data_IF_758336830104
#
_entry.id   IF_758336830104
#
_cell.length_a   1.000
_cell.length_b   1.000
_cell.length_c   1.000
_cell.angle_alpha   90.00
_cell.angle_beta   90.00
_cell.angle_gamma   90.00
#
_symmetry.space_group_name_H-M   'P 1'
#
loop_
_entity.id
_entity.type
_entity.pdbx_description
1 polymer ?
#
# COMPACT_ATOMS: atom_id res chain seq x y z
N UNK A 1 -11.37 55.83 -14.36
CA UNK A 1 -10.19 55.11 -13.83
C UNK A 1 -10.43 54.03 -12.86
N UNK A 2 -9.64 53.30 -13.04
CA UNK A 2 -9.95 51.59 -12.47
C UNK A 2 -8.88 51.49 -11.68
N UNK A 3 -9.87 51.30 -10.31
CA UNK A 3 -8.61 50.55 -8.97
C UNK A 3 -9.24 49.10 -9.23
N UNK A 4 -8.22 48.44 -9.35
CA UNK A 4 -8.37 47.06 -9.51
C UNK A 4 -6.27 46.55 -9.21
N UNK A 5 -5.87 45.99 -8.11
CA UNK A 5 -4.84 45.68 -7.82
C UNK A 5 -4.40 45.72 -6.71
N UNK A 6 -5.34 45.64 -5.29
CA UNK A 6 -4.65 46.09 -4.14
C UNK A 6 -5.51 44.62 -3.37
N UNK A 7 -5.88 43.25 -4.00
CA UNK A 7 -6.82 42.34 -3.62
C UNK A 7 -6.28 41.22 -3.81
N UNK A 8 -4.82 41.19 -5.12
CA UNK A 8 -4.30 39.84 -5.71
C UNK A 8 -2.96 39.54 -4.59
N UNK A 9 -2.64 40.69 -4.23
CA UNK A 9 -1.32 40.75 -2.97
C UNK A 9 -1.47 40.30 -1.39
N UNK A 10 -3.02 40.10 -1.07
CA UNK A 10 -3.45 40.04 0.15
C UNK A 10 -3.81 38.41 0.23
N UNK A 11 -3.72 37.90 -0.96
CA UNK A 11 -4.14 36.40 -0.85
C UNK A 11 -2.60 35.50 -0.91
N UNK A 12 -1.31 36.38 -1.45
CA UNK A 12 -0.13 35.85 -1.48
C UNK A 12 0.43 35.79 0.39
N UNK A 13 0.01 36.58 0.69
CA UNK A 13 0.23 36.60 2.18
C UNK A 13 -0.08 36.00 2.78
N UNK A 14 -1.75 35.82 2.83
CA UNK A 14 -2.22 34.74 3.55
C UNK A 14 -1.84 33.09 3.06
N UNK A 15 -1.50 32.99 2.13
CA UNK A 15 -0.86 31.60 1.56
C UNK A 15 0.57 31.40 2.27
N UNK A 16 1.40 32.81 2.37
CA UNK A 16 2.86 32.38 3.04
C UNK A 16 2.79 32.49 4.91
N UNK A 17 1.61 32.93 5.20
CA UNK A 17 1.14 32.89 6.56
C UNK A 17 0.83 31.45 6.97
N UNK A 18 -0.23 30.80 6.09
CA UNK A 18 -0.80 29.22 6.56
C UNK A 18 0.33 28.42 6.14
N UNK A 19 1.61 28.73 5.09
CA UNK A 19 2.23 27.82 5.10
C UNK A 19 3.35 28.35 6.24
N UNK A 20 3.67 28.83 6.70
CA UNK A 20 4.47 29.08 7.73
C UNK A 20 3.81 28.51 9.17
N UNK A 21 2.63 28.74 9.27
CA UNK A 21 2.47 28.70 10.58
C UNK A 21 2.34 26.62 10.10
N UNK A 22 1.93 26.19 9.31
CA UNK A 22 1.67 24.74 9.19
C UNK A 22 3.29 24.10 9.43
N UNK A 23 4.45 24.79 8.62
CA UNK A 23 6.13 24.35 8.86
C UNK A 23 6.00 24.58 10.20
N UNK A 24 5.60 25.84 10.84
CA UNK A 24 5.95 26.29 12.11
C UNK A 24 5.63 25.17 13.31
N UNK A 25 3.95 24.67 13.29
CA UNK A 25 3.54 23.65 13.88
C UNK A 25 4.19 22.01 13.97
N UNK A 26 4.43 21.96 12.02
CA UNK A 26 5.35 20.80 12.41
C UNK A 26 6.53 20.28 12.79
N UNK A 27 7.58 21.86 12.72
CA UNK A 27 8.89 21.93 13.78
C UNK A 27 8.23 21.64 14.93
N UNK A 28 7.43 22.44 15.58
CA UNK A 28 6.97 22.22 17.43
C UNK A 28 6.96 20.85 17.78
N UNK A 29 6.46 19.86 16.59
CA UNK A 29 5.63 18.45 17.07
C UNK A 29 7.19 17.42 17.00
N UNK A 30 7.83 18.15 15.97
CA UNK A 30 8.77 17.00 15.72
C UNK A 30 9.85 17.66 17.10
N UNK A 31 10.11 18.77 17.34
CA UNK A 31 10.96 18.87 18.63
C UNK A 31 11.13 18.46 19.75
N UNK A 32 8.87 18.36 20.09
CA UNK A 32 8.54 17.72 21.20
C UNK A 32 8.86 16.09 21.00
N UNK A 33 8.58 15.30 20.27
CA UNK A 33 9.04 14.45 20.10
C UNK A 33 10.37 13.37 20.18
N UNK A 34 11.42 14.47 20.04
CA UNK A 34 12.79 14.44 20.09
C UNK A 34 13.13 14.13 21.49
N UNK A 35 12.53 14.94 22.57
CA UNK A 35 12.87 15.12 23.71
C UNK A 35 12.25 14.41 24.75
N UNK A 36 11.36 13.74 24.78
CA UNK A 36 10.85 12.50 25.05
C UNK A 36 11.91 11.17 24.85
N UNK A 37 12.87 11.22 24.11
CA UNK A 37 13.31 9.68 23.50
C UNK A 37 14.85 10.47 24.68
N UNK A 38 15.11 11.38 24.63
CA UNK A 38 16.72 11.61 25.63
C UNK A 38 16.38 11.86 26.91
N UNK A 39 15.47 11.60 27.70
CA UNK A 39 15.13 11.34 29.26
C UNK A 39 14.92 9.74 29.67
N UNK A 40 15.02 9.08 28.89
CA UNK A 40 14.64 7.49 28.92
C UNK A 40 15.87 6.88 28.48
N UNK A 41 16.82 7.27 28.25
CA UNK A 41 18.10 6.56 27.86
C UNK A 41 19.46 7.08 28.70
N UNK A 42 19.06 8.00 29.16
CA UNK A 42 20.17 8.03 30.90
C UNK A 42 20.06 7.17 32.23
N UNK A 43 18.84 6.76 32.12
CA UNK A 43 18.69 5.98 33.80
C UNK A 43 18.54 4.58 33.32
N UNK A 44 19.47 3.91 32.66
CA UNK A 44 19.68 2.46 32.82
C UNK A 44 21.50 1.99 32.29
N UNK A 45 22.22 2.64 32.58
CA UNK A 45 23.53 2.40 32.95
C UNK A 45 24.28 2.46 33.98
N UNK A 46 23.88 1.79 34.73
CA UNK A 46 24.62 1.28 36.36
C UNK A 46 23.95 0.11 36.88
N UNK A 47 24.64 -0.86 36.73
CA UNK A 47 24.44 -2.52 37.30
C UNK A 47 24.81 -3.16 36.54
N UNK A 48 25.65 -3.93 36.28
CA UNK A 48 26.29 -5.30 36.78
C UNK A 48 27.24 -5.69 36.17
N UNK A 49 28.48 -5.57 36.12
CA UNK A 49 29.29 -6.92 35.95
C UNK A 49 29.92 -8.07 36.37
N UNK A 50 29.62 -9.04 36.35
CA UNK A 50 29.82 -10.29 36.32
C UNK A 50 30.20 -11.41 35.76
N UNK A 51 31.74 -11.57 35.29
CA UNK A 51 32.18 -12.76 34.19
C UNK A 51 31.59 -14.19 34.53
N UNK A 52 31.40 -14.92 33.77
CA UNK A 52 31.27 -16.43 33.51
C UNK A 52 31.94 -16.87 32.66
N UNK A 53 33.46 -16.89 32.45
CA UNK A 53 34.16 -18.35 31.60
C UNK A 53 33.48 -19.67 31.06
N UNK A 54 33.10 -19.63 30.40
CA UNK A 54 32.75 -21.34 29.85
C UNK A 54 33.75 -22.02 28.72
N UNK A 55 34.15 -22.24 28.87
CA UNK A 55 35.23 -23.91 27.73
C UNK A 55 34.31 -24.06 26.45
N UNK A 56 34.83 -23.79 25.87
CA UNK A 56 34.36 -23.94 24.31
C UNK A 56 35.11 -25.58 23.95
N UNK A 57 33.80 -26.32 24.15
CA UNK A 57 34.15 -27.97 23.54
C UNK A 57 34.09 -27.94 22.10
N UNK A 58 35.14 -28.23 21.44
CA UNK A 58 35.52 -28.55 19.97
C UNK A 58 34.38 -29.45 19.56
N UNK A 59 33.25 -29.53 18.98
CA UNK A 59 32.62 -30.48 17.77
C UNK A 59 32.54 -30.22 16.64
N UNK A 60 33.56 -31.64 15.91
CA UNK A 60 33.79 -32.60 14.72
C UNK A 60 32.99 -31.95 13.83
N UNK A 61 32.95 -31.50 12.66
CA UNK A 61 31.75 -31.59 11.62
C UNK A 61 31.89 -33.10 11.22
N UNK A 62 30.62 -32.89 11.20
CA UNK A 62 30.05 -34.63 10.03
C UNK A 62 29.76 -33.98 8.86
N UNK A 63 30.39 -34.72 7.94
CA UNK A 63 30.40 -34.69 6.67
C UNK A 63 28.65 -34.79 5.97
N UNK A 64 28.60 -33.83 5.18
CA UNK A 64 27.50 -33.78 4.68
C UNK A 64 26.70 -34.73 3.61
N UNK A 65 26.42 -35.98 3.64
CA UNK A 65 25.31 -36.52 2.48
C UNK A 65 25.30 -35.34 1.26
N UNK A 66 26.00 -35.49 0.39
CA UNK A 66 25.33 -34.32 -0.72
C UNK A 66 24.19 -35.11 -1.28
N UNK A 67 22.89 -34.62 -1.37
CA UNK A 67 21.74 -35.35 -1.74
C UNK A 67 21.54 -35.31 -3.28
N UNK A 68 21.32 -35.90 -4.52
CA UNK A 68 21.04 -35.40 -5.81
C UNK A 68 20.38 -34.10 -5.86
N UNK A 69 20.32 -33.28 -6.72
CA UNK A 69 19.52 -32.37 -6.92
C UNK A 69 17.84 -33.26 -7.27
N UNK A 70 17.10 -32.29 -6.47
CA UNK A 70 15.11 -33.02 -6.97
C UNK A 70 14.76 -32.25 -8.36
N UNK A 71 14.85 -33.22 -9.52
CA UNK A 71 13.91 -32.86 -10.92
C UNK A 71 12.93 -31.53 -10.92
N UNK A 72 13.33 -30.81 -11.31
CA UNK A 72 12.58 -29.55 -11.20
C UNK A 72 11.32 -30.43 -12.28
N UNK A 73 10.00 -30.14 -11.39
CA UNK A 73 8.96 -30.16 -11.69
C UNK A 73 8.33 -29.03 -12.39
N UNK A 74 8.21 -29.29 -13.76
CA UNK A 74 7.90 -28.37 -14.76
C UNK A 74 6.28 -28.09 -13.98
N UNK A 75 6.23 -26.68 -13.90
CA UNK A 75 5.23 -25.97 -13.24
C UNK A 75 4.33 -26.22 -13.80
N UNK A 76 3.07 -27.19 -13.77
CA UNK A 76 1.76 -27.30 -14.55
C UNK A 76 1.52 -25.86 -14.42
N UNK A 77 0.87 -25.46 -15.79
CA UNK A 77 -0.19 -24.16 -15.56
C UNK A 77 -1.34 -24.16 -14.84
N UNK A 78 -1.55 -23.07 -14.01
CA UNK A 78 -2.77 -23.21 -13.13
C UNK A 78 -3.72 -23.65 -13.34
N UNK A 79 -4.65 -24.73 -13.19
CA UNK A 79 -6.10 -24.98 -13.80
C UNK A 79 -6.95 -23.84 -14.27
N UNK A 80 -7.64 -24.21 -15.01
CA UNK A 80 -8.66 -22.83 -15.81
C UNK A 80 -9.36 -22.53 -14.06
N UNK A 81 -9.55 -21.40 -13.97
CA UNK A 81 -11.16 -20.65 -12.89
C UNK A 81 -12.43 -21.39 -13.52
N UNK A 82 -13.15 -22.06 -12.65
CA UNK A 82 -14.03 -22.28 -13.12
C UNK A 82 -15.16 -20.84 -13.51
N UNK A 83 -15.68 -20.94 -15.00
CA UNK A 83 -16.23 -19.69 -15.10
C UNK A 83 -17.27 -19.21 -13.94
N UNK A 84 -17.77 -20.03 -13.05
CA UNK A 84 -19.31 -19.76 -12.02
C UNK A 84 -17.81 -18.61 -11.21
N UNK A 85 -16.76 -18.87 -10.65
CA UNK A 85 -15.98 -18.18 -9.68
C UNK A 85 -15.36 -17.05 -10.12
N UNK A 86 -15.62 -16.35 -11.49
CA UNK A 86 -15.68 -15.08 -12.39
C UNK A 86 -16.61 -14.33 -12.43
N UNK A 87 -17.98 -15.41 -12.42
CA UNK A 87 -19.27 -14.43 -11.86
C UNK A 87 -19.03 -14.06 -10.70
N UNK A 88 -19.17 -15.01 -9.42
CA UNK A 88 -18.92 -14.82 -8.01
C UNK A 88 -18.38 -13.71 -7.82
N UNK A 89 -17.16 -13.63 -8.15
CA UNK A 89 -16.53 -12.19 -7.53
C UNK A 89 -16.88 -10.90 -8.10
N UNK A 90 -17.37 -11.05 -9.91
CA UNK A 90 -17.81 -9.51 -10.23
C UNK A 90 -18.94 -9.29 -9.30
N UNK A 91 -19.79 -10.55 -9.15
CA UNK A 91 -21.22 -9.98 -8.45
C UNK A 91 -20.90 -9.89 -6.93
N UNK A 92 -20.02 -9.92 -6.57
CA UNK A 92 -19.79 -9.71 -4.87
C UNK A 92 -19.23 -8.06 -5.41
N UNK A 93 -18.32 -7.71 -5.94
CA UNK A 93 -18.34 -6.20 -6.25
C UNK A 93 -19.13 -5.35 -6.75
N UNK A 94 -20.25 -5.39 -7.63
CA UNK A 94 -21.45 -5.10 -7.94
C UNK A 94 -22.10 -4.80 -6.85
N UNK A 95 -22.64 -5.98 -5.97
CA UNK A 95 -23.44 -6.13 -4.56
C UNK A 95 -22.96 -4.93 -3.32
N UNK A 96 -21.28 -4.88 -3.29
CA UNK A 96 -20.37 -4.00 -2.29
C UNK A 96 -21.02 -2.91 -2.68
N UNK A 97 -21.42 -2.26 -4.32
CA UNK A 97 -21.42 -1.33 -4.62
C UNK A 97 -23.08 -0.54 -4.34
N UNK A 98 -24.04 -1.72 -4.56
CA UNK A 98 -24.82 -1.61 -4.08
C UNK A 98 -25.58 -1.40 -2.70
N UNK A 99 -24.82 -2.46 -2.07
CA UNK A 99 -24.80 -1.51 -0.56
C UNK A 99 -24.31 -0.35 0.13
N UNK A 100 -23.34 0.18 -0.71
CA UNK A 100 -22.65 1.72 -0.27
C UNK A 100 -23.98 2.46 -0.73
N UNK A 101 -24.33 2.41 -2.07
CA UNK A 101 -25.67 3.22 -2.58
C UNK A 101 -26.22 3.55 -1.56
N UNK A 102 -26.81 2.46 -0.45
CA UNK A 102 -27.82 2.54 1.01
C UNK A 102 -27.33 3.28 1.47
N UNK A 103 -26.31 3.86 1.43
CA UNK A 103 -25.61 4.97 2.80
C UNK A 103 -25.99 5.91 3.49
N UNK A 104 -26.06 5.98 3.82
CA UNK A 104 -26.31 7.82 4.46
C UNK A 104 -25.35 8.84 4.53
N UNK A 105 -23.80 8.02 4.70
CA UNK A 105 -23.11 8.83 4.34
C UNK A 105 -22.55 9.27 2.90
N UNK A 106 -23.02 8.49 2.31
CA UNK A 106 -22.72 8.16 0.31
C UNK A 106 -23.97 9.06 -0.07
N UNK A 107 -25.09 9.34 0.37
CA UNK A 107 -26.36 10.00 0.27
C UNK A 107 -26.16 11.20 0.59
N UNK A 108 -25.08 11.65 1.26
CA UNK A 108 -24.77 13.31 2.38
C UNK A 108 -23.89 13.75 1.46
N UNK A 109 -22.87 12.98 0.36
CA UNK A 109 -21.90 13.50 -0.39
C UNK A 109 -22.45 13.78 -1.89
N UNK A 110 -23.81 12.94 -2.30
CA UNK A 110 -24.31 13.08 -3.51
C UNK A 110 -25.61 11.90 -3.55
N UNK A 111 -26.90 13.09 -3.59
CA UNK A 111 -28.20 11.97 -3.34
C UNK A 111 -28.07 11.55 -5.07
N UNK A 112 -28.77 10.44 -4.25
CA UNK A 112 -28.85 9.64 -5.93
C UNK A 112 -27.46 8.97 -6.64
N UNK A 113 -26.53 9.16 -5.89
CA UNK A 113 -24.90 8.68 -6.35
C UNK A 113 -24.71 7.03 -6.78
N UNK A 114 -24.67 6.90 -7.98
CA UNK A 114 -24.43 5.25 -8.55
C UNK A 114 -23.37 5.18 -8.34
N UNK A 115 -22.31 4.28 -7.02
CA UNK A 115 -21.34 4.81 -6.61
C UNK A 115 -19.80 3.14 -7.68
N UNK A 116 -21.44 2.94 -8.13
CA UNK A 116 -20.26 1.93 -9.00
C UNK A 116 -20.11 2.22 -10.95
N UNK A 117 -20.48 2.94 -10.88
CA UNK A 117 -20.28 3.98 -11.96
C UNK A 117 -19.54 4.73 -11.79
N UNK A 118 -19.24 5.61 -10.52
CA UNK A 118 -18.48 6.64 -10.10
C UNK A 118 -16.88 5.81 -9.60
N UNK A 119 -17.19 4.55 -9.69
CA UNK A 119 -15.76 3.85 -9.23
C UNK A 119 -15.33 3.65 -10.66
N UNK A 120 -16.33 3.09 -11.70
CA UNK A 120 -15.66 2.72 -12.59
C UNK A 120 -15.23 3.67 -13.56
N UNK A 121 -15.57 5.12 -13.25
CA UNK A 121 -15.01 6.32 -13.82
C UNK A 121 -13.76 6.76 -12.93
N UNK A 122 -12.94 6.68 -11.76
CA UNK A 122 -12.15 6.43 -10.90
C UNK A 122 -10.88 5.37 -11.39
N UNK A 123 -11.59 4.35 -11.83
CA UNK A 123 -10.43 2.95 -11.71
C UNK A 123 -9.99 3.40 -13.92
N UNK A 124 -10.39 4.16 -14.46
CA UNK A 124 -10.56 4.59 -16.08
C UNK A 124 -9.29 5.76 -15.89
N UNK A 125 -9.69 6.45 -15.15
CA UNK A 125 -8.85 7.74 -15.18
C UNK A 125 -7.15 7.27 -14.14
N UNK A 126 -7.48 6.53 -13.54
CA UNK A 126 -6.24 6.03 -12.35
C UNK A 126 -5.97 5.35 -13.59
N UNK A 127 -6.02 4.39 -14.08
CA UNK A 127 -5.43 3.34 -15.20
C UNK A 127 -5.19 4.49 -16.79
N UNK A 128 -5.75 4.98 -16.72
CA UNK A 128 -5.08 6.32 -18.24
C UNK A 128 -3.70 6.81 -17.86
N UNK A 129 -3.48 6.97 -16.66
CA UNK A 129 -2.74 7.91 -15.90
C UNK A 129 -1.75 7.36 -14.94
N UNK A 130 -1.36 6.22 -15.07
CA UNK A 130 -0.52 5.81 -14.05
C UNK A 130 0.65 6.31 -13.62
N UNK A 131 0.73 6.61 -11.95
CA UNK A 131 2.22 6.81 -12.02
C UNK A 131 3.43 6.21 -11.98
N UNK A 132 4.62 6.82 -11.92
CA UNK A 132 6.06 6.70 -12.19
C UNK A 132 6.35 5.94 -10.69
N UNK A 133 6.65 4.59 -11.11
CA UNK A 133 6.69 3.91 -9.57
C UNK A 133 8.39 4.07 -8.96
N UNK A 134 9.20 4.65 -9.47
CA UNK A 134 10.52 4.84 -9.26
C UNK A 134 10.46 5.70 -8.38
N UNK A 135 11.69 5.41 -7.25
CA UNK A 135 12.61 6.26 -6.05
C UNK A 135 12.45 7.86 -7.42
N UNK A 136 12.82 8.55 -6.12
CA UNK A 136 12.76 9.93 -6.15
C UNK A 136 14.05 10.35 -7.17
N UNK A 137 13.24 11.03 -7.99
CA UNK A 137 14.54 11.82 -9.00
C UNK A 137 14.55 13.33 -8.13
N UNK A 138 15.64 13.92 -7.92
CA UNK A 138 16.10 14.64 -7.11
C UNK A 138 15.64 15.87 -7.46
N UNK A 139 14.82 16.09 -8.44
CA UNK A 139 14.25 17.32 -8.78
C UNK A 139 12.82 17.96 -8.45
N UNK A 140 12.69 18.70 -8.15
CA UNK A 140 11.42 19.01 -6.78
C UNK A 140 10.16 19.19 -6.99
N UNK A 141 10.02 19.49 -8.96
CA UNK A 141 8.57 19.29 -9.62
C UNK A 141 8.25 17.98 -9.62
N UNK A 142 8.76 16.79 -9.78
CA UNK A 142 8.63 15.54 -9.83
C UNK A 142 8.27 14.75 -8.37
N UNK A 143 9.12 15.24 -7.01
CA UNK A 143 8.58 15.00 -5.93
C UNK A 143 7.32 15.55 -5.36
N UNK A 144 7.15 16.97 -5.98
CA UNK A 144 5.41 17.81 -5.68
C UNK A 144 4.72 16.92 -6.07
N UNK A 145 5.10 16.57 -7.99
CA UNK A 145 4.06 16.20 -8.40
C UNK A 145 3.49 14.81 -7.89
N UNK A 146 4.64 13.57 -7.40
CA UNK A 146 4.45 12.53 -6.72
C UNK A 146 3.45 12.85 -5.48
N UNK A 147 3.81 13.43 -4.41
CA UNK A 147 2.82 14.71 -3.03
C UNK A 147 1.89 14.66 -3.58
N UNK A 148 1.52 14.99 -4.50
CA UNK A 148 -0.36 16.12 -4.84
C UNK A 148 -0.76 14.77 -5.98
N UNK A 149 -0.06 13.79 -6.27
CA UNK A 149 -0.41 12.96 -7.37
C UNK A 149 -1.92 12.82 -7.39
N UNK A 150 -3.18 12.07 -6.27
CA UNK A 150 -4.29 11.94 -6.19
C UNK A 150 -5.07 13.60 -6.64
N UNK A 151 -4.50 14.19 -5.56
CA UNK A 151 -4.98 15.44 -5.92
C UNK A 151 -5.24 15.99 -6.95
N UNK A 152 -4.76 16.01 -8.37
CA UNK A 152 -4.02 16.04 -9.61
C UNK A 152 -5.34 15.76 -10.57
N UNK A 153 -5.42 14.01 -9.68
CA UNK A 153 -5.93 13.07 -11.22
C UNK A 153 -7.42 13.07 -10.55
N UNK A 154 -8.04 13.07 -9.50
CA UNK A 154 -9.24 12.65 -9.08
C UNK A 154 -9.66 14.15 -8.28
N UNK A 155 -10.39 14.28 -8.64
CA UNK A 155 -11.63 15.90 -7.86
C UNK A 155 -12.27 15.46 -6.73
N UNK A 156 -12.14 16.11 -5.83
CA UNK A 156 -12.35 16.61 -4.36
C UNK A 156 -13.70 15.80 -4.08
N UNK A 157 -14.81 15.65 -4.79
CA UNK A 157 -15.97 14.66 -4.52
C UNK A 157 -15.27 13.53 -4.50
N UNK A 158 -14.64 12.77 -5.64
CA UNK A 158 -14.35 11.13 -5.66
C UNK A 158 -12.77 10.61 -4.62
N UNK A 159 -12.09 11.93 -4.28
CA UNK A 159 -11.61 11.85 -2.77
C UNK A 159 -12.19 11.50 -1.68
N UNK A 160 -13.24 12.60 -1.74
CA UNK A 160 -14.10 12.57 -0.61
C UNK A 160 -14.47 11.43 0.06
N UNK A 161 -15.10 10.27 -1.33
CA UNK A 161 -16.08 9.65 -1.37
C UNK A 161 -15.42 8.30 -0.86
N UNK A 162 -13.86 7.72 -1.77
CA UNK A 162 -12.93 7.18 -1.12
C UNK A 162 -12.34 7.52 0.57
N UNK A 163 -12.18 8.31 1.27
CA UNK A 163 -12.09 8.98 2.78
C UNK A 163 -13.39 8.67 3.35
N UNK A 164 -14.69 8.57 2.68
CA UNK A 164 -15.63 8.36 3.78
C UNK A 164 -16.20 6.98 3.61
N UNK A 165 -15.69 6.25 2.20
CA UNK A 165 -15.95 4.93 2.58
C UNK A 165 -14.90 4.15 3.44
N UNK A 166 -13.44 4.06 3.38
CA UNK A 166 -12.59 3.78 3.85
C UNK A 166 -12.96 4.24 5.59
N UNK A 167 -13.25 5.24 6.22
CA UNK A 167 -13.71 5.59 7.36
C UNK A 167 -15.05 4.72 8.07
N UNK A 168 -15.97 4.50 7.22
CA UNK A 168 -17.20 3.85 7.39
C UNK A 168 -17.54 2.59 7.11
N UNK A 169 -16.08 2.03 6.44
CA UNK A 169 -16.47 0.60 6.22
C UNK A 169 -15.19 -0.11 6.63
N UNK A 170 -14.47 0.39 8.07
CA UNK A 170 -13.23 0.28 8.87
C UNK A 170 -13.43 -1.18 8.97
N UNK A 171 -14.82 -1.66 9.80
CA UNK A 171 -14.57 -2.84 10.19
C UNK A 171 -14.91 -4.05 8.78
N UNK A 172 -14.92 -3.98 7.90
CA UNK A 172 -15.39 -5.10 6.81
C UNK A 172 -13.85 -4.49 5.83
N UNK A 173 -13.06 -4.17 6.16
CA UNK A 173 -11.80 -3.38 5.36
C UNK A 173 -11.39 -4.52 4.65
N UNK A 174 -11.00 -5.66 5.67
CA UNK A 174 -10.27 -6.35 5.60
C UNK A 174 -10.82 -7.43 4.16
N UNK A 175 -12.17 -8.12 4.52
CA UNK A 175 -12.76 -8.70 3.68
C UNK A 175 -12.74 -7.97 2.03
N UNK A 176 -13.14 -6.59 1.88
CA UNK A 176 -13.46 -5.89 1.21
C UNK A 176 -11.83 -5.72 0.27
N UNK A 177 -11.18 -5.96 1.08
CA UNK A 177 -9.48 -5.46 -0.06
C UNK A 177 -9.53 -6.87 -0.24
N UNK A 178 -9.96 -7.36 0.34
CA UNK A 178 -9.56 -9.42 -0.05
C UNK A 178 -10.31 -9.66 -1.53
N UNK A 179 -11.32 -9.28 -1.39
CA UNK A 179 -12.27 -9.36 -2.21
C UNK A 179 -12.03 -8.42 -4.19
N UNK A 180 -11.34 -7.18 -3.32
CA UNK A 180 -10.82 -6.58 -4.77
C UNK A 180 -9.74 -7.14 -4.95
N UNK A 181 -8.84 -6.94 -4.21
CA UNK A 181 -7.55 -8.21 -4.86
C UNK A 181 -7.94 -9.00 -5.81
N UNK A 182 -8.45 -10.06 -5.41
CA UNK A 182 -8.94 -11.51 -6.46
C UNK A 182 -9.88 -10.67 -7.46
N UNK A 183 -10.15 -9.76 -7.54
CA UNK A 183 -11.04 -8.86 -8.72
C UNK A 183 -10.36 -8.12 -9.74
N UNK A 184 -9.12 -7.64 -9.31
CA UNK A 184 -8.13 -7.21 -10.27
C UNK A 184 -7.31 -7.99 -10.30
N UNK A 185 -6.96 -9.40 -9.84
CA UNK A 185 -5.74 -10.25 -10.10
C UNK A 185 -6.53 -11.50 -11.06
N UNK A 186 -7.73 -11.64 -11.29
CA UNK A 186 -8.22 -12.18 -12.24
C UNK A 186 -8.20 -11.92 -14.07
N UNK A 187 -7.56 -11.11 -14.04
CA UNK A 187 -6.77 -10.91 -15.74
C UNK A 187 -7.56 -11.45 -16.35
N UNK A 188 -6.73 -11.83 -17.62
CA UNK A 188 -7.05 -12.64 -18.72
C UNK A 188 -7.68 -13.92 -18.58
N UNK A 189 -7.88 -14.41 -17.18
CA UNK A 189 -8.24 -15.60 -16.92
C UNK A 189 -10.20 -16.02 -16.99
N UNK A 190 -10.60 -14.70 -16.47
CA UNK A 190 -11.77 -13.98 -16.35
C UNK A 190 -12.69 -12.56 -17.39
N UNK A 191 -13.67 -13.04 -18.00
CA UNK A 191 -14.61 -11.38 -18.89
C UNK A 191 -13.95 -10.53 -18.47
N UNK A 192 -13.86 -9.32 -19.08
CA UNK A 192 -14.14 -8.23 -18.30
C UNK A 192 -14.82 -7.27 -19.36
N UNK A 193 -16.21 -7.26 -18.98
CA UNK A 193 -17.37 -6.65 -20.01
C UNK A 193 -17.28 -5.59 -20.40
N UNK A 194 -16.60 -4.36 -19.17
CA UNK A 194 -16.86 -3.70 -19.01
C UNK A 194 -15.45 -2.77 -19.39
N UNK A 195 -14.40 -3.67 -19.34
CA UNK A 195 -13.64 -3.26 -19.96
C UNK A 195 -12.39 -2.02 -18.78
N UNK A 196 -12.80 -2.80 -17.37
CA UNK A 196 -12.22 -1.42 -16.22
C UNK A 196 -11.46 -2.50 -15.44
N UNK A 197 -11.05 -3.72 -15.76
CA UNK A 197 -10.13 -4.25 -14.72
C UNK A 197 -8.36 -3.25 -15.08
N UNK A 198 -7.57 -3.11 -14.33
CA UNK A 198 -6.51 -2.52 -14.52
C UNK A 198 -5.99 -3.73 -15.24
N UNK A 199 -4.44 -3.51 -16.39
CA UNK A 199 -3.18 -4.76 -16.66
C UNK A 199 -2.79 -4.32 -15.14
N UNK A 200 -1.62 -5.54 -15.43
CA UNK A 200 -0.59 -5.94 -14.82
C UNK A 200 0.28 -4.78 -14.43
N UNK A 201 0.65 -4.05 -15.32
CA UNK A 201 1.65 -3.06 -15.39
C UNK A 201 0.73 -1.94 -14.26
N UNK A 202 -0.45 -1.43 -14.96
CA UNK A 202 -0.65 -0.35 -14.48
C UNK A 202 -0.87 -0.92 -12.85
N UNK A 203 -1.12 -1.60 -12.54
CA UNK A 203 -1.60 -2.22 -10.85
C UNK A 203 0.20 -2.42 -10.47
N UNK A 204 0.92 -2.63 -10.93
CA UNK A 204 2.22 -2.68 -10.87
C UNK A 204 3.02 -1.21 -10.88
N UNK A 205 2.79 -0.74 -11.55
CA UNK A 205 2.91 0.82 -11.30
C UNK A 205 2.24 1.53 -10.15
N UNK A 206 0.98 1.09 -9.36
CA UNK A 206 0.29 1.81 -8.33
C UNK A 206 1.34 1.23 -7.45
N UNK A 207 1.46 -0.02 -7.16
CA UNK A 207 1.80 -0.91 -5.93
C UNK A 207 3.50 -0.30 -6.09
N UNK A 208 4.09 -0.70 -6.59
CA UNK A 208 5.57 0.68 -6.60
C UNK A 208 4.93 1.98 -6.07
N UNK A 209 4.68 2.70 -6.49
CA UNK A 209 3.80 4.25 -5.85
C UNK A 209 3.67 4.24 -4.69
N UNK A 210 3.03 3.28 -4.54
CA UNK A 210 2.80 2.79 -2.59
C UNK A 210 4.06 2.83 -2.02
N UNK A 211 4.68 1.66 -2.05
CA UNK A 211 5.85 1.19 -1.69
C UNK A 211 7.44 1.38 -1.47
N UNK A 212 7.61 2.29 -3.39
CA UNK A 212 8.83 3.12 -3.49
C UNK A 212 8.84 5.00 -3.37
N UNK A 213 7.42 5.53 -3.17
CA UNK A 213 8.21 6.72 -3.50
C UNK A 213 7.26 7.45 -2.11
N UNK A 214 8.18 8.59 -2.18
CA UNK A 214 7.65 9.60 -0.91
C UNK A 214 6.07 9.92 -0.76
N UNK A 215 5.43 10.09 -2.10
CA UNK A 215 4.36 10.94 -2.00
C UNK A 215 3.31 9.69 -2.06
N UNK A 216 3.33 8.39 -2.10
CA UNK A 216 2.37 6.86 -2.06
C UNK A 216 3.11 6.93 -0.55
N UNK A 217 3.96 6.22 -0.12
CA UNK A 217 3.97 6.34 1.66
C UNK A 217 3.50 7.16 2.56
N UNK A 218 3.95 8.09 2.03
CA UNK A 218 2.75 9.67 2.56
C UNK A 218 1.22 9.54 2.81
N UNK A 219 0.97 9.16 1.53
CA UNK A 219 -0.60 8.95 1.04
C UNK A 219 -0.51 7.71 1.90
N UNK A 220 -0.23 6.81 2.50
CA UNK A 220 -0.50 5.55 3.26
C UNK A 220 -0.29 5.91 4.93
N UNK A 221 0.53 6.55 4.96
CA UNK A 221 0.56 6.55 6.16
C UNK A 221 -0.35 8.06 6.87
N UNK A 222 -0.93 8.41 6.33
CA UNK A 222 -2.14 9.30 6.52
C UNK A 222 -3.63 8.06 6.62
N UNK A 223 -3.93 7.01 6.66
CA UNK A 223 -4.83 6.25 6.39
C UNK A 223 -4.93 5.04 7.76
N UNK A 224 -5.84 4.93 8.15
CA UNK A 224 -5.83 3.68 9.22
C UNK A 224 -4.52 2.81 9.15
N UNK A 225 -4.34 2.01 10.76
CA UNK A 225 -2.83 1.89 10.54
C UNK A 225 -3.68 -0.64 9.70
N UNK A 226 -4.54 -0.84 9.96
CA UNK A 226 -5.17 -1.58 9.03
C UNK A 226 -5.27 -1.85 7.72
N UNK A 227 -5.80 -0.24 7.28
CA UNK A 227 -5.95 -0.24 5.76
C UNK A 227 -4.22 0.14 5.11
N UNK A 228 -4.04 0.30 5.54
CA UNK A 228 -2.03 0.54 5.30
C UNK A 228 -1.47 -0.37 5.38
N UNK A 229 -1.35 -1.45 6.16
CA UNK A 229 -0.48 -2.68 6.60
C UNK A 229 -1.12 -3.63 5.20
N UNK A 230 -2.45 -3.58 5.05
CA UNK A 230 -3.50 -4.67 3.82
C UNK A 230 -2.88 -4.22 2.47
N UNK A 231 -2.88 -2.45 2.66
CA UNK A 231 -2.52 -2.10 1.09
C UNK A 231 -1.11 -2.51 0.98
N UNK A 232 -0.32 -1.96 1.83
CA UNK A 232 1.38 -2.53 1.87
C UNK A 232 1.48 -4.19 1.26
N UNK A 233 0.60 -5.10 2.05
CA UNK A 233 0.71 -6.49 1.57
C UNK A 233 0.32 -7.07 0.27
N UNK A 234 -0.59 -6.29 -0.29
CA UNK A 234 -1.29 -6.54 -1.55
C UNK A 234 -0.49 -6.14 -2.71
N UNK A 235 0.08 -4.59 -2.67
CA UNK A 235 1.50 -4.05 -3.37
C UNK A 235 2.80 -5.07 -3.38
N UNK A 236 2.69 -5.77 -2.31
CA UNK A 236 3.79 -6.97 -2.78
C UNK A 236 3.86 -7.92 -2.82
N UNK A 237 2.31 -8.53 -3.10
CA UNK A 237 1.86 -9.77 -3.91
C UNK A 237 1.92 -9.39 -5.27
N UNK A 238 1.12 -8.02 -5.75
CA UNK A 238 1.64 -7.25 -7.18
C UNK A 238 2.74 -7.00 -7.77
N UNK A 239 3.74 -6.69 -7.00
CA UNK A 239 4.86 -6.51 -7.68
C UNK A 239 5.64 -7.88 -7.72
N UNK A 240 5.49 -8.90 -6.77
CA UNK A 240 5.98 -10.36 -6.94
C UNK A 240 5.12 -10.71 -8.16
N UNK A 241 4.13 -10.50 -8.32
CA UNK A 241 3.80 -11.50 -9.53
C UNK A 241 3.95 -10.45 -11.00
N UNK A 242 4.00 -9.07 -10.83
CA UNK A 242 4.85 -8.55 -11.91
C UNK A 242 6.66 -9.29 -12.34
N UNK A 243 7.25 -9.67 -10.76
CA UNK A 243 9.10 -10.21 -11.08
C UNK A 243 8.65 -11.32 -11.57
N UNK A 244 7.71 -12.03 -11.17
CA UNK A 244 7.71 -13.81 -11.52
C UNK A 244 7.39 -13.79 -13.52
N UNK A 245 6.60 -12.38 -13.39
CA UNK A 245 6.51 -12.92 -15.02
C UNK A 245 7.70 -11.79 -16.22
N UNK A 246 8.50 -11.37 -15.62
CA UNK A 246 9.70 -10.20 -15.56
C UNK A 246 8.94 -8.73 -16.53
N UNK A 247 8.00 -8.94 -15.38
CA UNK A 247 7.14 -7.46 -15.78
C UNK A 247 7.76 -6.69 -14.74
N UNK A 248 8.92 -6.70 -14.06
CA UNK A 248 9.57 -5.49 -12.67
C UNK A 248 10.65 -5.20 -14.13
N UNK A 249 9.92 -3.66 -14.82
CA UNK A 249 10.30 -2.91 -15.30
C UNK A 249 11.24 -1.79 -14.92
N UNK A 250 10.82 -1.41 -13.70
CA UNK A 250 11.48 -0.40 -12.54
C UNK A 250 12.59 -1.07 -11.34
N UNK A 251 12.72 -2.30 -11.59
CA UNK A 251 13.80 -3.07 -10.65
C UNK A 251 13.65 -3.21 -9.26
N UNK A 252 11.76 -2.81 -8.97
CA UNK A 252 11.70 -2.74 -7.76
C UNK A 252 11.78 -3.84 -6.68
N UNK A 253 12.78 -3.24 -5.53
CA UNK A 253 13.26 -4.80 -4.32
C UNK A 253 12.28 -4.60 -3.75
N UNK A 254 11.20 -5.62 -3.31
CA UNK A 254 10.51 -5.94 -2.44
C UNK A 254 11.20 -6.34 -1.38
N UNK A 255 12.52 -7.20 -1.06
CA UNK A 255 12.39 -8.28 -0.19
C UNK A 255 12.64 -7.40 1.18
N UNK A 256 13.79 -5.90 0.94
CA UNK A 256 13.50 -5.17 2.73
C UNK A 256 12.15 -4.66 3.35
N UNK A 257 11.19 -4.91 2.57
CA UNK A 257 10.02 -4.62 2.93
C UNK A 257 8.87 -5.66 3.47
N UNK A 258 9.53 -7.02 3.30
CA UNK A 258 8.59 -8.32 3.62
C UNK A 258 8.47 -8.70 5.27
N UNK A 259 10.18 -8.50 5.55
CA UNK A 259 10.04 -9.26 6.97
C UNK A 259 9.16 -7.43 8.25
N UNK A 260 9.58 -6.77 7.69
CA UNK A 260 9.01 -5.66 8.70
C UNK A 260 7.64 -5.37 8.70
N UNK A 261 7.15 -5.42 7.14
CA UNK A 261 5.63 -5.62 7.09
C UNK A 261 5.16 -6.74 8.06
N UNK A 262 5.64 -8.25 8.14
CA UNK A 262 5.29 -9.41 8.17
C UNK A 262 4.79 -9.02 10.10
N UNK A 263 6.00 -8.19 10.68
CA UNK A 263 6.69 -8.35 12.20
C UNK A 263 5.35 -7.12 12.09
N UNK A 264 4.97 -5.73 11.32
CA UNK A 264 3.79 -4.92 12.06
C UNK A 264 2.34 -5.98 11.79
N UNK A 265 1.67 -6.65 10.37
CA UNK A 265 0.92 -7.31 10.53
C UNK A 265 1.00 -8.02 11.86
N UNK A 266 2.04 -9.09 12.52
CA UNK A 266 1.80 -10.02 13.86
C UNK A 266 1.37 -9.09 14.97
N UNK A 267 1.63 -8.01 15.40
CA UNK A 267 1.51 -7.02 15.89
C UNK A 267 -0.25 -6.71 16.15
N UNK A 268 -0.59 -6.59 15.14
CA UNK A 268 -1.82 -6.03 14.52
C UNK A 268 -3.24 -6.84 15.17
N UNK A 269 -3.66 -6.57 16.10
CA UNK A 269 -4.73 -7.69 16.77
C UNK A 269 -6.28 -7.78 15.82
N UNK A 270 -6.22 -6.88 14.91
CA UNK A 270 -8.03 -6.68 14.35
C UNK A 270 -7.77 -7.59 13.47
N UNK A 271 -6.67 -8.56 12.68
CA UNK A 271 -7.08 -9.38 11.58
C UNK A 271 -7.69 -10.56 11.70
N UNK A 272 -8.62 -10.41 10.69
CA UNK A 272 -9.25 -11.99 10.85
C UNK A 272 -7.98 -13.12 10.05
N UNK A 273 -7.30 -12.59 9.03
CA UNK A 273 -6.83 -13.56 8.25
C UNK A 273 -5.11 -13.10 8.76
N UNK A 274 -5.12 -12.74 9.92
CA UNK A 274 -3.58 -12.51 10.28
C UNK A 274 -2.10 -13.98 9.82
N UNK A 275 -2.83 -14.79 10.08
CA UNK A 275 -2.03 -16.31 10.36
C UNK A 275 -1.86 -16.16 8.51
N UNK A 276 -2.58 -16.25 7.88
CA UNK A 276 -2.75 -16.55 6.47
C UNK A 276 -1.83 -15.49 5.75
N UNK A 277 -1.48 -14.05 6.05
CA UNK A 277 -0.61 -13.05 5.60
C UNK A 277 0.36 -13.05 5.78
N UNK A 278 0.80 -14.05 7.17
CA UNK A 278 2.46 -13.91 8.08
C UNK A 278 2.66 -15.38 7.11
N UNK A 279 2.30 -16.28 6.99
CA UNK A 279 2.41 -17.64 6.35
C UNK A 279 2.51 -16.95 4.63
N UNK A 280 2.32 -16.41 4.12
CA UNK A 280 2.08 -15.97 2.49
C UNK A 280 3.42 -15.01 2.82
N UNK A 281 4.00 -14.41 3.16
CA UNK A 281 5.38 -13.29 3.45
C UNK A 281 6.15 -13.66 3.84
N UNK A 282 6.05 -14.98 4.63
CA UNK A 282 6.68 -16.23 4.83
C UNK A 282 7.31 -16.75 3.46
N UNK A 283 6.55 -17.20 2.92
CA UNK A 283 6.44 -17.81 1.41
C UNK A 283 7.42 -16.96 0.83
N UNK A 284 6.84 -15.40 0.22
CA UNK A 284 7.63 -14.76 -0.37
C UNK A 284 8.81 -14.37 -0.07
N UNK A 285 9.04 -13.69 1.50
CA UNK A 285 10.74 -13.91 1.80
C UNK A 285 11.56 -15.32 1.21
N UNK A 286 11.31 -16.47 1.47
CA UNK A 286 11.91 -17.76 1.36
C UNK A 286 12.11 -17.81 -0.52
N UNK A 287 11.23 -17.18 -1.33
CA UNK A 287 11.50 -17.38 -2.34
C UNK A 287 12.23 -16.20 -2.73
N UNK A 288 12.63 -15.29 -2.30
CA UNK A 288 13.50 -14.12 -2.77
C UNK A 288 14.48 -14.58 -2.40
N UNK A 289 14.99 -15.04 -1.09
CA UNK A 289 16.02 -15.33 -0.26
C UNK A 289 16.70 -16.68 -1.07
N UNK A 290 15.75 -17.21 -1.98
CA UNK A 290 16.28 -18.49 -2.63
C UNK A 290 17.40 -18.20 -3.90
N UNK A 291 16.78 -16.74 -4.83
CA UNK A 291 17.10 -16.20 -5.82
C UNK A 291 18.44 -15.08 -5.40
N UNK A 292 18.92 -14.51 -4.38
CA UNK A 292 20.04 -14.15 -4.04
C UNK A 292 20.97 -15.18 -3.84
#
# INVERSE_FOLDING_TARGET
>A
MRKKGKTRIWWGLFFLLVAGIIIFAGYHMFMKNGQEKEDTLVSKKVSSEKNHTRKVDRVIPQEKKIVPPEETKEIEPPAPVKEDSCLQIENQVVEFFRYLDKKSYIQNIEAGMNTYERFKGIIRTLSARPPIPSGEAAASRILTGNIFYFFRLLDRKNLNLIREIMRNESDTMEMNLEFFYKWLTLGERCPDPDGIRPPLDVMYKYAGFFLNTIGGRAYLYRRPMGARLLVSYYCLLIIHEADKRGKNSYGIDIFPEIAPLAKEISIFPDFHFQSEYIHQLTRLQNYYLAKR
#
